data_IF_800865211842
#
_entry.id   IF_800865211842
#
_cell.length_a   1.000
_cell.length_b   1.000
_cell.length_c   1.000
_cell.angle_alpha   90.00
_cell.angle_beta   90.00
_cell.angle_gamma   90.00
#
_symmetry.space_group_name_H-M   'P 1'
#
loop_
_entity.id
_entity.type
_entity.pdbx_description
1 polymer ?
#
# COMPACT_ATOMS: atom_id res chain seq x y z
N UNK A 1 2.52 8.62 17.08
CA UNK A 1 2.45 8.67 15.64
C UNK A 1 1.91 7.63 14.76
N UNK A 2 1.34 7.89 13.64
CA UNK A 2 0.44 7.00 12.80
C UNK A 2 0.75 6.29 12.28
N UNK A 3 0.19 4.58 11.86
CA UNK A 3 0.44 3.77 11.07
C UNK A 3 1.24 4.10 9.82
N UNK A 4 0.27 5.05 9.02
CA UNK A 4 1.25 5.24 7.65
C UNK A 4 2.36 6.19 7.99
N UNK A 5 2.69 6.51 8.64
CA UNK A 5 4.38 6.80 8.64
C UNK A 5 5.43 5.66 8.94
N UNK A 6 4.98 4.41 8.63
CA UNK A 6 6.29 3.86 9.06
C UNK A 6 6.82 3.13 7.71
N UNK A 7 5.93 3.44 6.40
CA UNK A 7 6.58 2.50 5.52
C UNK A 7 5.99 3.41 4.02
N UNK A 8 6.36 3.27 2.96
CA UNK A 8 5.79 4.09 1.81
C UNK A 8 4.70 3.37 1.27
N UNK A 9 4.29 2.07 1.20
CA UNK A 9 3.53 1.16 1.55
C UNK A 9 2.62 0.35 1.86
N UNK A 10 1.74 -0.35 2.24
CA UNK A 10 1.76 -1.51 3.00
C UNK A 10 2.51 -2.55 3.06
N UNK A 11 3.11 -2.99 1.97
CA UNK A 11 4.32 -4.29 1.96
C UNK A 11 5.49 -3.65 2.51
N UNK A 12 5.90 -2.23 2.33
CA UNK A 12 6.91 -2.44 2.93
C UNK A 12 6.74 -1.77 4.12
N UNK A 13 5.66 -1.76 4.92
CA UNK A 13 5.50 -1.39 6.31
C UNK A 13 4.82 -3.19 6.69
N UNK A 14 4.97 -4.15 6.04
CA UNK A 14 4.84 -5.72 6.53
C UNK A 14 5.94 -6.44 6.82
N UNK A 15 6.96 -5.15 5.83
CA UNK A 15 8.07 -5.85 5.84
C UNK A 15 9.28 -5.74 7.04
N UNK A 16 8.88 -3.82 7.32
CA UNK A 16 9.91 -3.41 8.44
C UNK A 16 9.13 -3.96 9.96
N UNK A 17 7.90 -3.86 9.52
CA UNK A 17 7.68 -4.83 11.26
C UNK A 17 8.24 -6.34 10.98
N UNK A 18 7.69 -7.05 10.48
CA UNK A 18 8.93 -8.81 10.34
C UNK A 18 10.01 -8.23 11.13
N UNK A 19 11.07 -7.48 9.96
CA UNK A 19 12.43 -7.03 10.70
C UNK A 19 12.86 -6.69 12.04
N UNK A 20 11.71 -6.12 12.30
CA UNK A 20 12.30 -5.58 13.60
C UNK A 20 11.70 -6.76 14.66
N UNK A 21 10.11 -7.38 14.34
CA UNK A 21 10.15 -8.81 15.29
C UNK A 21 11.02 -9.85 15.17
N UNK A 22 11.71 -10.04 14.06
CA UNK A 22 12.89 -10.77 14.12
C UNK A 22 13.86 -10.52 14.92
N UNK A 23 14.15 -8.89 14.84
CA UNK A 23 14.94 -8.31 16.08
C UNK A 23 14.89 -8.04 17.15
N UNK A 24 13.71 -8.88 17.89
CA UNK A 24 12.90 -8.62 18.84
C UNK A 24 12.73 -7.30 19.78
N UNK A 25 12.50 -6.75 18.47
CA UNK A 25 12.32 -5.39 18.40
C UNK A 25 10.35 -4.60 18.17
N UNK A 26 9.90 -4.08 19.39
CA UNK A 26 8.28 -3.96 19.56
C UNK A 26 8.17 -2.66 18.60
N UNK A 27 7.39 -2.34 18.06
CA UNK A 27 6.92 -1.00 17.64
C UNK A 27 5.32 -0.53 18.44
N UNK A 28 5.35 0.58 18.60
CA UNK A 28 4.24 1.38 19.29
C UNK A 28 3.78 2.48 18.74
N UNK A 29 2.68 2.47 18.02
CA UNK A 29 1.89 3.45 17.41
C UNK A 29 1.37 4.34 18.12
N UNK A 30 1.77 5.42 18.92
CA UNK A 30 1.18 6.31 19.64
C UNK A 30 -0.25 7.13 19.32
N UNK A 31 -0.35 7.35 18.27
CA UNK A 31 -1.76 8.33 18.31
C UNK A 31 -2.30 6.68 18.02
N UNK A 32 -2.81 5.80 17.30
CA UNK A 32 -3.57 5.24 16.86
C UNK A 32 -3.45 3.71 18.21
N UNK A 33 -2.94 4.39 19.39
CA UNK A 33 -2.68 2.98 20.77
C UNK A 33 -2.38 1.87 20.28
N UNK A 34 -1.42 1.66 19.11
CA UNK A 34 -1.33 0.20 18.44
C UNK A 34 0.06 -0.11 19.01
N UNK A 35 0.30 -1.44 19.73
CA UNK A 35 1.51 -1.84 19.98
C UNK A 35 1.61 -3.16 19.03
N UNK A 36 2.85 -3.67 18.63
CA UNK A 36 3.37 -4.95 17.65
C UNK A 36 3.93 -6.28 18.90
N UNK A 37 3.75 -5.38 20.21
CA UNK A 37 4.25 -6.33 21.61
C UNK A 37 3.05 -7.50 21.45
N UNK A 38 3.54 -8.86 21.80
CA UNK A 38 2.64 -9.94 22.10
C UNK A 38 2.31 -10.08 20.64
N UNK A 39 1.17 -11.34 21.52
CA UNK A 39 0.64 -12.43 20.45
C UNK A 39 -0.59 -11.60 20.34
N UNK A 40 -1.50 -10.37 20.56
CA UNK A 40 -2.67 -9.43 20.30
C UNK A 40 -2.04 -8.84 19.05
N UNK A 41 -0.62 -7.64 19.42
CA UNK A 41 0.02 -7.03 18.39
C UNK A 41 0.22 -6.80 17.52
N UNK A 42 0.84 -8.56 17.34
CA UNK A 42 1.03 -9.02 15.60
C UNK A 42 -0.02 -9.25 15.10
N UNK A 43 -1.53 -9.85 15.70
CA UNK A 43 -2.39 -9.80 15.00
C UNK A 43 -3.12 -8.77 14.83
N UNK A 44 -3.50 -7.99 14.98
CA UNK A 44 -3.76 -6.39 15.14
C UNK A 44 -3.50 -5.78 13.43
N UNK A 45 -1.84 -5.96 13.86
CA UNK A 45 -0.73 -5.32 12.66
C UNK A 45 -1.39 -6.03 10.97
N UNK A 46 -1.51 -7.61 11.37
CA UNK A 46 -1.69 -8.11 10.29
C UNK A 46 -3.38 -7.94 9.99
N UNK A 47 -3.79 -7.98 10.16
CA UNK A 47 -5.55 -7.07 9.93
C UNK A 47 -5.44 -5.84 9.28
N UNK A 48 -4.76 -5.18 10.05
CA UNK A 48 -4.72 -3.70 9.64
C UNK A 48 -3.99 -3.69 7.95
N UNK A 49 -2.63 -4.41 8.16
CA UNK A 49 -1.98 -4.38 6.81
C UNK A 49 -2.96 -5.27 5.86
N UNK A 50 -3.58 -6.54 6.16
CA UNK A 50 -4.67 -6.77 5.43
C UNK A 50 -5.72 -5.65 4.83
N UNK A 51 -6.12 -4.95 5.71
CA UNK A 51 -7.35 -4.36 5.25
C UNK A 51 -6.77 -3.25 4.35
N UNK A 52 -5.55 -2.35 4.60
CA UNK A 52 -4.90 -1.72 3.63
C UNK A 52 -4.35 -2.11 2.27
N UNK A 53 -3.89 -3.52 2.30
CA UNK A 53 -3.74 -4.03 0.78
C UNK A 53 -4.95 -4.10 0.07
N UNK A 54 -5.81 -4.82 0.92
CA UNK A 54 -7.53 -4.65 -0.20
C UNK A 54 -8.12 -3.60 -0.66
N UNK A 55 -7.81 -2.12 0.23
CA UNK A 55 -8.05 -1.16 -0.32
C UNK A 55 -7.15 -0.73 -1.69
N UNK A 56 -5.51 -0.90 -1.24
CA UNK A 56 -4.82 -0.55 -1.90
C UNK A 56 -5.27 -1.37 -3.77
N UNK A 57 -5.57 -2.81 -3.76
CA UNK A 57 -6.24 -3.48 -4.60
C UNK A 57 -7.50 -2.85 -5.37
N UNK A 58 -8.73 -2.38 -4.13
CA UNK A 58 -9.46 -2.23 -5.06
C UNK A 58 -9.41 -0.43 -5.72
N UNK A 59 -8.37 0.48 -5.54
CA UNK A 59 -8.03 1.49 -6.34
C UNK A 59 -7.64 0.63 -7.57
N UNK A 60 -6.68 0.01 -7.84
CA UNK A 60 -5.79 -0.36 -8.71
C UNK A 60 -7.11 -1.10 -9.52
N UNK A 61 -8.04 -1.71 -8.96
CA UNK A 61 -9.02 -2.45 -10.25
C UNK A 61 -9.98 -1.00 -10.58
N UNK A 62 -10.09 -0.23 -9.54
CA UNK A 62 -11.14 1.19 -10.29
C UNK A 62 -10.24 1.52 -11.56
N UNK A 63 -9.35 1.73 -11.21
CA UNK A 63 -7.99 2.81 -12.01
C UNK A 63 -7.72 1.85 -13.07
N UNK A 64 -7.69 0.53 -13.45
CA UNK A 64 -7.88 -0.61 -14.51
C UNK A 64 -8.64 -0.28 -15.42
N UNK A 65 -10.12 -0.45 -14.54
CA UNK A 65 -11.58 -0.30 -15.60
C UNK A 65 -11.24 1.07 -15.98
N UNK A 66 -11.30 2.13 -15.32
CA UNK A 66 -10.92 3.40 -15.97
C UNK A 66 -10.37 3.63 -17.25
N UNK A 67 -8.96 3.51 -16.97
CA UNK A 67 -7.97 2.67 -18.14
C UNK A 67 -8.20 2.11 -19.11
N UNK A 68 -9.15 0.91 -19.33
CA UNK A 68 -10.05 0.06 -20.56
C UNK A 68 -10.61 1.09 -20.51
N UNK A 69 -11.82 1.62 -20.17
CA UNK A 69 -12.78 2.75 -21.19
C UNK A 69 -12.49 3.15 -21.87
N UNK A 70 -11.52 4.12 -20.78
CA UNK A 70 -10.50 5.46 -21.84
C UNK A 70 -9.97 4.95 -22.72
N UNK A 71 -9.27 4.04 -23.15
CA UNK A 71 -8.56 2.98 -24.36
C UNK A 71 -9.71 2.82 -25.08
N UNK A 72 -10.56 2.14 -24.79
CA UNK A 72 -12.27 2.12 -25.55
C UNK A 72 -12.48 3.48 -26.37
N UNK A 73 -12.32 4.51 -25.13
CA UNK A 73 -12.85 6.01 -26.08
C UNK A 73 -11.88 6.13 -27.36
N UNK A 74 -10.91 5.80 -27.54
CA UNK A 74 -9.92 6.19 -28.17
C UNK A 74 -9.03 7.27 -27.52
N UNK A 75 -8.70 6.90 -26.19
CA UNK A 75 -7.48 7.64 -25.27
C UNK A 75 -6.39 7.09 -26.01
N UNK A 76 -5.34 8.14 -26.47
CA UNK A 76 -3.97 7.28 -26.71
C UNK A 76 -3.07 7.79 -25.64
N UNK A 77 -2.67 7.39 -24.69
CA UNK A 77 -1.44 7.18 -23.45
C UNK A 77 -0.23 7.22 -23.94
N UNK A 78 0.78 7.17 -23.22
CA UNK A 78 1.95 7.52 -23.33
C UNK A 78 2.63 8.61 -23.75
N UNK A 79 3.80 8.60 -23.74
CA UNK A 79 4.76 9.78 -24.36
C UNK A 79 4.11 10.16 -25.73
N UNK A 80 3.59 11.69 -25.50
CA UNK A 80 2.83 11.91 -27.47
C UNK A 80 4.33 12.08 -28.13
N UNK A 81 3.89 11.63 -29.49
CA UNK A 81 5.33 11.62 -30.29
C UNK A 81 5.40 13.04 -30.47
N UNK A 82 6.84 13.59 -30.49
CA UNK A 82 7.71 14.84 -30.62
C UNK A 82 7.77 15.38 -32.02
N UNK A 83 7.87 14.09 -32.89
CA UNK A 83 8.30 14.35 -34.52
C UNK A 83 7.31 13.59 -35.02
N UNK A 84 6.60 14.67 -36.34
CA UNK A 84 6.01 14.02 -36.79
C UNK A 84 6.95 12.68 -38.20
N UNK A 85 6.57 11.63 -38.02
CA UNK A 85 6.39 10.44 -39.03
C UNK A 85 5.84 10.78 -40.30
N UNK A 86 6.70 11.27 -41.21
CA UNK A 86 5.98 11.50 -42.95
C UNK A 86 6.02 9.89 -42.98
#
# INVERSE_FOLDING_TARGET
KKLDRLGRDTADMIQLIKEFDDMGVAIRFLDDGISTEGTMGKMVVTILSAVAQAERLRILERTNEGRLEAKAKGVKFGRKPKVNKA
#
